data_IF_252588684694
#
_entry.id   IF_252588684694
#
_cell.length_a   1.000
_cell.length_b   1.000
_cell.length_c   1.000
_cell.angle_alpha   90.00
_cell.angle_beta   90.00
_cell.angle_gamma   90.00
#
_symmetry.space_group_name_H-M   'P 1'
#
loop_
_entity.id
_entity.type
_entity.pdbx_description
1 polymer ?
#
# COMPACT_ATOMS: atom_id res chain seq x y z
N UNK A 1 -3.53 23.36 21.87
CA UNK A 1 -2.97 23.66 20.23
C UNK A 1 -1.44 23.67 20.26
N UNK A 2 -0.73 23.22 19.37
CA UNK A 2 0.51 23.11 19.43
C UNK A 2 0.70 24.19 17.55
N UNK A 3 1.58 25.01 17.33
CA UNK A 3 1.59 25.69 15.94
C UNK A 3 2.88 25.04 15.19
N UNK A 4 2.88 24.26 14.22
CA UNK A 4 3.82 23.87 13.48
C UNK A 4 4.22 24.49 11.86
N UNK A 5 5.26 25.21 11.68
CA UNK A 5 5.73 25.97 10.61
C UNK A 5 6.33 27.66 11.61
N UNK A 6 6.28 28.13 10.51
CA UNK A 6 6.41 28.33 9.37
C UNK A 6 7.12 27.36 8.33
N UNK A 7 6.39 27.10 7.35
CA UNK A 7 7.11 25.97 6.63
C UNK A 7 6.98 26.85 5.27
N UNK A 8 8.29 27.10 4.58
CA UNK A 8 8.18 27.75 3.15
C UNK A 8 9.31 27.05 1.91
N UNK A 9 9.11 27.01 0.46
CA UNK A 9 9.56 26.25 -0.60
C UNK A 9 9.95 27.27 -0.88
N UNK A 10 10.99 27.63 -2.14
CA UNK A 10 10.86 27.90 -3.22
C UNK A 10 11.13 27.31 -4.63
N UNK A 11 10.07 27.99 -5.49
CA UNK A 11 10.07 26.86 -6.41
C UNK A 11 9.74 28.19 -7.62
N UNK A 12 9.73 28.23 -9.34
CA UNK A 12 9.83 28.95 -10.11
C UNK A 12 7.87 28.87 -10.28
N UNK A 13 7.87 27.01 -10.20
CA UNK A 13 6.75 26.80 -10.56
C UNK A 13 5.38 27.21 -9.16
N UNK A 14 4.13 27.73 -9.21
CA UNK A 14 3.79 27.86 -8.15
C UNK A 14 2.95 26.28 -7.39
N UNK A 15 2.18 25.39 -8.63
CA UNK A 15 2.19 24.18 -8.26
C UNK A 15 3.41 23.38 -6.99
N UNK A 16 4.46 23.52 -7.80
CA UNK A 16 5.78 22.74 -7.35
C UNK A 16 6.15 23.16 -5.91
N UNK A 17 5.77 24.93 -5.65
CA UNK A 17 5.97 26.16 -4.70
C UNK A 17 5.36 24.83 -3.41
N UNK A 18 4.07 25.07 -3.99
CA UNK A 18 3.27 24.50 -3.11
C UNK A 18 3.35 23.13 -2.64
N UNK A 19 3.74 21.86 -3.00
CA UNK A 19 4.25 20.42 -3.05
C UNK A 19 5.19 20.43 -1.97
N UNK A 20 6.11 21.28 -2.79
CA UNK A 20 7.22 21.48 -1.55
C UNK A 20 7.07 22.02 -0.25
N UNK A 21 5.96 22.64 -0.28
CA UNK A 21 5.74 24.12 1.62
C UNK A 21 4.75 22.47 1.87
N UNK A 22 3.97 21.71 1.28
CA UNK A 22 3.37 20.72 2.00
C UNK A 22 4.15 19.61 2.50
N UNK A 23 4.94 19.02 1.64
CA UNK A 23 5.53 18.24 2.10
C UNK A 23 6.54 18.55 3.15
N UNK A 24 7.27 19.32 3.48
CA UNK A 24 7.63 20.50 4.56
C UNK A 24 6.90 20.24 5.92
N UNK A 25 5.95 20.98 5.86
CA UNK A 25 4.89 20.95 6.50
C UNK A 25 4.72 19.29 6.96
N UNK A 26 4.16 18.34 6.04
CA UNK A 26 3.96 16.70 6.35
C UNK A 26 4.95 16.12 7.08
N UNK A 27 6.41 16.28 6.61
CA UNK A 27 7.73 16.20 7.65
C UNK A 27 7.56 16.65 8.84
N UNK A 28 7.46 18.14 9.40
CA UNK A 28 7.21 18.74 10.31
C UNK A 28 6.31 18.00 11.32
N UNK A 29 4.88 17.35 10.78
CA UNK A 29 3.79 16.82 11.35
C UNK A 29 4.23 15.40 11.47
N UNK A 30 5.24 14.89 11.17
CA UNK A 30 5.37 13.44 11.62
C UNK A 30 6.99 13.44 12.57
N UNK A 31 7.05 14.45 12.54
CA UNK A 31 8.89 15.09 13.49
C UNK A 31 7.76 14.97 14.55
N UNK A 32 6.76 15.96 14.88
CA UNK A 32 5.88 16.26 16.08
C UNK A 32 4.86 14.72 16.45
N UNK A 33 5.10 13.72 16.04
CA UNK A 33 4.33 12.29 16.25
C UNK A 33 2.99 12.49 15.92
N UNK A 34 2.95 13.42 14.33
CA UNK A 34 1.22 13.51 13.92
C UNK A 34 1.30 12.87 12.67
N UNK A 35 -0.15 13.35 12.44
CA UNK A 35 -0.57 12.99 10.28
C UNK A 35 -1.35 13.78 10.59
N UNK A 36 -1.69 14.77 9.05
CA UNK A 36 -2.88 15.68 8.71
C UNK A 36 -4.10 15.48 9.74
N UNK A 37 -4.48 14.36 9.71
CA UNK A 37 -6.01 14.35 10.39
C UNK A 37 -5.79 15.05 11.93
N UNK A 38 -4.83 15.15 12.32
CA UNK A 38 -4.20 16.21 13.59
C UNK A 38 -4.96 17.58 13.57
N UNK A 39 -4.31 18.06 12.12
CA UNK A 39 -4.48 19.42 12.17
C UNK A 39 -6.26 19.98 12.09
N UNK A 40 -6.04 20.87 13.00
CA UNK A 40 -7.39 21.70 13.42
C UNK A 40 -7.40 23.20 12.76
N UNK A 41 -6.60 23.25 12.26
CA UNK A 41 -6.60 24.73 11.12
C UNK A 41 -5.16 24.63 10.26
N UNK A 42 -5.11 25.61 9.09
CA UNK A 42 -3.88 26.08 8.41
C UNK A 42 -4.04 27.40 8.12
N UNK A 43 -3.10 28.03 7.89
CA UNK A 43 -2.97 29.50 7.49
C UNK A 43 -1.86 29.24 6.27
N UNK A 44 -2.09 29.84 4.90
CA UNK A 44 -1.11 30.26 4.26
C UNK A 44 -0.82 31.93 3.87
N UNK A 45 -0.08 32.02 4.28
CA UNK A 45 0.58 33.75 4.02
C UNK A 45 1.17 33.59 2.55
N UNK A 46 0.69 34.46 2.05
CA UNK A 46 1.27 34.66 0.64
C UNK A 46 1.30 36.22 -0.15
N UNK A 47 1.91 36.29 -0.94
CA UNK A 47 2.37 37.82 -1.90
C UNK A 47 1.95 37.45 -2.58
N UNK A 48 0.82 36.00 -2.93
CA UNK A 48 0.12 35.87 -4.33
C UNK A 48 -0.85 35.22 -4.48
N UNK A 49 -1.96 35.61 -3.77
CA UNK A 49 -2.95 34.68 -3.44
C UNK A 49 -3.83 34.15 -4.25
N UNK A 50 -3.66 35.01 -5.29
CA UNK A 50 -4.51 33.79 -6.95
C UNK A 50 -3.77 32.90 -7.47
N UNK A 51 -2.48 32.63 -7.00
CA UNK A 51 -1.66 31.32 -7.36
C UNK A 51 -2.14 30.07 -6.69
N UNK A 52 -2.16 30.13 -5.87
CA UNK A 52 -2.79 29.68 -4.44
C UNK A 52 -4.09 29.48 -3.87
N UNK A 53 -4.68 29.62 -5.10
CA UNK A 53 -6.49 29.28 -4.92
C UNK A 53 -6.68 27.67 -4.93
N UNK A 54 -7.62 27.15 -3.78
CA UNK A 54 -8.17 26.06 -4.18
C UNK A 54 -9.73 25.96 -4.84
N UNK A 55 -9.95 26.82 -5.10
CA UNK A 55 -10.56 26.83 -5.80
C UNK A 55 -10.03 26.83 -7.89
N UNK A 56 -8.71 26.58 -7.88
CA UNK A 56 -8.21 26.05 -9.14
C UNK A 56 -7.36 24.52 -9.00
N UNK A 57 -8.17 23.39 -9.83
CA UNK A 57 -8.16 22.32 -9.98
C UNK A 57 -6.69 21.56 -10.05
N UNK A 58 -5.40 22.59 -10.07
CA UNK A 58 -4.36 21.83 -10.51
C UNK A 58 -3.72 22.42 -8.99
N UNK A 59 -3.94 23.51 -8.18
CA UNK A 59 -3.36 23.71 -6.98
C UNK A 59 -4.34 22.73 -6.12
N UNK A 60 -5.62 22.21 -6.22
CA UNK A 60 -6.42 21.93 -5.60
C UNK A 60 -5.95 20.19 -5.26
N UNK A 61 -5.55 19.72 -6.63
CA UNK A 61 -4.78 18.48 -6.88
C UNK A 61 -3.44 18.41 -6.01
N UNK A 62 -2.51 19.17 -6.17
CA UNK A 62 -1.18 19.21 -5.50
C UNK A 62 -1.74 19.38 -4.09
N UNK A 63 -2.28 19.44 -3.44
CA UNK A 63 -3.13 19.60 -2.28
C UNK A 63 -3.44 18.34 -1.58
N UNK A 64 -3.99 17.88 -2.77
CA UNK A 64 -4.81 16.07 -2.16
C UNK A 64 -3.74 15.23 -2.39
N UNK A 65 -2.78 15.36 -3.36
CA UNK A 65 -1.74 14.46 -3.38
C UNK A 65 -0.63 14.37 -2.13
N UNK A 66 -0.72 15.36 -1.23
CA UNK A 66 0.21 15.86 -0.32
C UNK A 66 -0.21 14.83 1.13
N UNK A 67 -1.73 15.33 1.08
CA UNK A 67 -2.59 15.27 2.44
C UNK A 67 -4.04 13.90 2.08
N UNK A 68 -3.96 13.70 1.24
CA UNK A 68 -4.52 12.06 0.43
C UNK A 68 -6.57 12.69 0.69
N UNK A 69 -6.25 13.95 0.64
CA UNK A 69 -7.93 14.38 0.53
C UNK A 69 -8.14 15.29 2.06
N UNK A 70 -7.58 15.13 2.67
CA UNK A 70 -7.35 15.85 4.33
C UNK A 70 -7.68 17.14 3.95
N UNK A 71 -8.73 17.97 4.37
CA UNK A 71 -8.55 19.51 4.29
C UNK A 71 -9.04 19.51 5.82
N UNK A 72 -7.98 20.32 6.78
CA UNK A 72 -8.65 21.16 7.71
C UNK A 72 -9.21 22.68 7.21
N UNK A 73 -9.83 23.86 7.86
CA UNK A 73 -9.81 25.19 7.83
C UNK A 73 -8.72 25.65 7.36
N UNK A 74 -8.86 26.07 6.21
CA UNK A 74 -7.63 26.77 5.29
C UNK A 74 -7.78 28.70 5.56
N UNK A 75 -6.89 28.77 5.95
CA UNK A 75 -7.15 30.80 5.83
C UNK A 75 -5.78 30.94 4.94
N UNK A 76 -6.73 32.07 4.13
CA UNK A 76 -5.23 32.44 3.32
C UNK A 76 -5.45 33.93 3.35
N UNK A 77 -3.81 34.52 3.93
CA UNK A 77 -3.26 35.69 4.38
C UNK A 77 -2.48 36.50 3.20
N UNK A 78 -2.55 37.69 3.54
CA UNK A 78 -1.40 38.48 2.27
C UNK A 78 0.09 38.06 3.75
N UNK A 79 0.90 38.19 2.61
CA UNK A 79 2.20 38.59 3.25
C UNK A 79 2.48 39.73 2.97
N UNK A 80 3.52 40.59 3.85
CA UNK A 80 3.79 41.64 3.56
C UNK A 80 5.08 41.58 3.04
N UNK A 81 4.99 42.94 1.88
CA UNK A 81 6.40 43.32 0.72
C UNK A 81 7.60 42.64 0.83
N UNK A 82 7.79 41.82 0.51
CA UNK A 82 9.31 41.16 0.31
C UNK A 82 9.40 39.93 1.15
N UNK A 83 8.21 39.24 1.74
CA UNK A 83 8.12 38.40 2.08
C UNK A 83 7.89 37.13 1.09
N UNK A 84 7.79 35.71 1.60
CA UNK A 84 7.90 34.29 1.22
C UNK A 84 6.73 34.52 0.19
N UNK A 85 6.42 33.94 -1.17
CA UNK A 85 6.06 33.73 -1.90
C UNK A 85 4.70 33.16 -1.52
N UNK A 86 5.37 31.87 -0.63
CA UNK A 86 4.25 31.35 0.29
C UNK A 86 4.81 30.84 1.67
N UNK A 87 3.94 30.86 2.25
CA UNK A 87 4.38 30.34 3.45
C UNK A 87 3.01 29.24 4.37
N UNK A 88 3.73 28.28 4.94
CA UNK A 88 2.49 27.55 5.50
C UNK A 88 2.08 27.45 7.18
N UNK A 89 1.40 27.56 7.88
CA UNK A 89 1.34 27.17 9.17
C UNK A 89 0.25 26.61 9.41
N UNK A 90 0.42 25.30 10.32
CA UNK A 90 -0.58 24.31 10.49
C UNK A 90 -0.91 24.60 12.07
N UNK A 91 -2.18 24.78 12.74
CA UNK A 91 -2.20 24.29 13.76
C UNK A 91 -2.51 23.05 14.10
N UNK A 92 -2.14 21.97 15.32
CA UNK A 92 -2.77 20.74 15.41
C UNK A 92 -3.44 20.72 16.68
N UNK A 93 -4.23 20.00 17.33
CA UNK A 93 -4.92 19.46 18.36
C UNK A 93 -3.81 19.38 19.43
N UNK A 94 -3.31 19.64 20.68
CA UNK A 94 -2.77 18.84 21.45
C UNK A 94 -3.14 17.36 21.71
N UNK A 95 -1.86 16.72 21.58
CA UNK A 95 -1.88 15.39 21.94
C UNK A 95 -3.11 14.95 23.31
N UNK A 96 -4.20 14.21 23.17
CA UNK A 96 -4.17 13.08 24.23
C UNK A 96 -3.18 12.81 24.69
N UNK A 97 -2.98 12.55 26.40
CA UNK A 97 -1.85 12.13 27.02
C UNK A 97 -1.64 10.84 26.31
N UNK A 98 -0.43 10.38 25.86
CA UNK A 98 0.08 9.19 25.17
C UNK A 98 -0.60 7.78 26.47
N UNK A 99 -1.07 6.96 25.84
CA UNK A 99 -1.45 5.95 26.71
C UNK A 99 0.01 5.55 27.18
N UNK A 100 -0.18 5.75 28.68
CA UNK A 100 0.90 4.92 29.33
C UNK A 100 1.02 3.37 29.66
N UNK A 101 1.86 2.99 29.47
CA UNK A 101 1.96 1.35 29.85
C UNK A 101 2.18 0.48 28.05
N UNK A 102 2.20 -0.75 28.33
CA UNK A 102 2.17 -1.40 27.36
C UNK A 102 0.73 -1.62 26.77
N UNK A 103 0.73 -1.46 25.10
CA UNK A 103 -0.02 -1.41 24.45
C UNK A 103 -0.22 -2.81 23.55
N UNK A 104 0.78 -3.70 23.03
CA UNK A 104 1.19 -4.56 22.22
C UNK A 104 2.03 -5.19 22.69
N UNK A 105 1.82 -6.57 23.03
CA UNK A 105 3.00 -7.31 23.57
C UNK A 105 4.32 -6.88 24.58
N UNK A 106 3.50 -6.12 25.40
CA UNK A 106 4.47 -5.26 26.41
C UNK A 106 5.13 -3.82 25.63
N UNK A 107 5.01 -3.46 24.28
CA UNK A 107 5.16 -2.11 23.84
C UNK A 107 4.61 -1.23 24.24
N UNK A 108 5.59 0.12 24.26
CA UNK A 108 4.53 1.30 24.37
C UNK A 108 4.31 1.87 22.89
N UNK A 109 3.77 2.88 23.40
CA UNK A 109 3.58 3.77 21.86
C UNK A 109 4.53 3.84 20.62
N UNK A 110 6.02 4.72 21.51
CA UNK A 110 6.72 4.90 20.68
C UNK A 110 7.58 3.79 19.82
N UNK A 111 7.98 2.74 20.95
CA UNK A 111 8.11 1.34 20.73
C UNK A 111 7.06 1.00 19.20
N UNK A 112 5.82 0.67 19.68
CA UNK A 112 5.20 0.23 18.76
C UNK A 112 5.40 0.92 17.31
N UNK A 113 5.12 2.30 17.30
CA UNK A 113 5.45 3.03 15.93
C UNK A 113 6.44 2.46 15.45
N UNK A 114 7.58 2.32 16.32
CA UNK A 114 8.98 2.22 15.39
C UNK A 114 8.82 0.87 14.51
N UNK A 115 8.52 -0.07 15.38
CA UNK A 115 8.32 -1.83 14.95
C UNK A 115 7.33 -1.68 13.64
N UNK A 116 6.13 -0.64 14.20
CA UNK A 116 5.46 -0.80 12.52
C UNK A 116 6.01 0.01 11.22
N UNK A 117 7.04 0.93 11.80
CA UNK A 117 7.46 1.56 10.27
C UNK A 117 8.87 1.35 9.69
N UNK A 118 8.82 0.22 9.02
CA UNK A 118 9.62 0.30 7.81
C UNK A 118 10.67 0.78 7.56
N UNK A 119 9.90 1.86 6.82
CA UNK A 119 10.59 3.26 5.96
C UNK A 119 11.81 3.81 7.55
N UNK A 120 11.45 3.98 8.91
CA UNK A 120 12.60 4.55 9.26
C UNK A 120 13.50 3.30 10.06
N UNK A 121 13.43 2.28 9.41
CA UNK A 121 14.46 0.93 9.81
C UNK A 121 14.86 0.72 8.60
N UNK A 122 15.21 1.46 7.82
CA UNK A 122 16.43 1.49 6.13
C UNK A 122 16.52 3.04 6.16
N UNK A 123 17.99 2.96 6.39
CA UNK A 123 18.81 4.24 6.29
C UNK A 123 18.63 5.39 5.15
N UNK A 124 18.37 4.22 4.20
CA UNK A 124 18.04 4.94 2.54
C UNK A 124 17.01 4.40 2.02
N UNK A 125 15.89 4.95 2.08
CA UNK A 125 14.30 4.33 1.41
C UNK A 125 14.60 4.86 -0.26
N UNK A 126 14.36 6.34 0.15
CA UNK A 126 14.06 6.76 -1.18
C UNK A 126 15.06 6.31 -2.34
N UNK A 127 16.56 5.93 -2.59
CA UNK A 127 16.98 5.23 -3.86
C UNK A 127 16.42 4.27 -4.35
N UNK A 128 15.84 3.11 -3.31
CA UNK A 128 15.23 2.09 -3.30
C UNK A 128 13.72 2.19 -3.83
N UNK A 129 13.02 3.38 -3.66
CA UNK A 129 11.61 4.05 -4.13
C UNK A 129 12.18 4.79 -5.57
N UNK A 130 13.24 4.87 -5.78
CA UNK A 130 13.47 5.63 -7.15
C UNK A 130 14.21 4.45 -7.67
N UNK A 131 14.69 3.03 -8.01
CA UNK A 131 14.66 2.12 -8.33
C UNK A 131 13.93 1.69 -8.73
N UNK A 132 12.69 1.59 -7.79
CA UNK A 132 11.29 1.06 -8.17
C UNK A 132 10.84 1.27 -8.96
N UNK A 133 10.39 2.94 -9.09
CA UNK A 133 9.98 3.57 -9.88
C UNK A 133 10.74 3.75 -11.83
N UNK A 134 11.75 3.34 -11.49
CA UNK A 134 12.86 3.20 -13.06
C UNK A 134 12.75 1.69 -13.53
N UNK A 135 12.84 0.89 -12.87
CA UNK A 135 12.90 -0.52 -13.01
C UNK A 135 11.17 -1.09 -13.52
N UNK A 136 10.51 -0.37 -12.56
CA UNK A 136 9.12 -0.54 -13.28
C UNK A 136 8.51 0.03 -13.91
N UNK A 137 8.82 0.92 -14.79
CA UNK A 137 8.37 2.04 -16.08
C UNK A 137 9.31 1.44 -16.74
N UNK A 138 10.44 0.81 -16.93
CA UNK A 138 11.43 0.37 -17.94
C UNK A 138 10.68 -0.64 -18.52
N UNK A 139 10.22 -1.93 -17.41
CA UNK A 139 9.52 -2.99 -17.10
C UNK A 139 8.38 -3.06 -18.46
N UNK A 140 7.22 -2.04 -17.86
CA UNK A 140 6.10 -1.93 -18.41
C UNK A 140 6.69 -1.03 -20.02
N UNK A 141 7.60 -0.13 -20.21
CA UNK A 141 8.01 -0.12 -21.36
C UNK A 141 8.66 -0.72 -22.57
N UNK A 142 9.33 -1.99 -21.84
CA UNK A 142 9.88 -2.96 -22.61
C UNK A 142 8.60 -4.13 -23.37
N UNK A 143 7.39 -4.08 -22.69
CA UNK A 143 6.23 -5.13 -22.88
C UNK A 143 4.96 -4.18 -23.11
N UNK A 144 4.55 -4.95 -23.98
CA UNK A 144 3.07 -4.64 -24.11
C UNK A 144 2.36 -4.90 -23.26
N UNK A 145 1.71 -4.12 -22.77
CA UNK A 145 0.82 -4.03 -21.44
C UNK A 145 -0.37 -3.22 -21.78
N UNK A 146 -2.03 -3.57 -21.51
CA UNK A 146 -3.29 -2.49 -21.61
C UNK A 146 -3.34 -2.33 -19.98
N UNK A 147 -3.98 -1.02 -19.69
CA UNK A 147 -4.84 -0.63 -18.75
C UNK A 147 -6.50 -1.20 -19.09
N UNK A 148 -6.88 -1.33 -17.70
CA UNK A 148 -8.19 -2.30 -18.03
C UNK A 148 -9.02 -1.70 -16.79
N UNK A 149 -10.12 -0.96 -16.81
CA UNK A 149 -10.43 -0.68 -15.93
C UNK A 149 -11.40 -1.75 -15.31
N UNK A 150 -11.66 -2.38 -13.98
CA UNK A 150 -11.92 -2.86 -13.29
C UNK A 150 -13.37 -2.63 -12.45
N UNK A 151 -13.40 -1.59 -12.03
CA UNK A 151 -14.54 -0.74 -11.82
C UNK A 151 -14.69 0.91 -12.22
N UNK A 152 -15.61 1.63 -11.50
CA UNK A 152 -15.65 2.71 -12.02
C UNK A 152 -14.59 3.94 -11.37
N UNK A 153 -13.97 3.58 -10.17
CA UNK A 153 -13.10 4.50 -9.58
C UNK A 153 -12.03 4.73 -10.17
N UNK A 154 -11.28 5.74 -10.18
CA UNK A 154 -10.34 6.38 -10.81
C UNK A 154 -8.72 5.37 -10.55
N UNK A 155 -8.81 4.45 -9.75
CA UNK A 155 -7.59 3.46 -9.22
C UNK A 155 -8.20 2.34 -9.08
N UNK A 156 -9.63 2.18 -9.65
CA UNK A 156 -9.67 0.40 -9.67
C UNK A 156 -9.21 0.26 -11.52
N UNK A 157 -8.45 -0.04 -11.80
CA UNK A 157 -7.75 -0.40 -13.09
C UNK A 157 -6.34 -1.30 -12.93
N UNK A 158 -6.29 -2.19 -13.41
CA UNK A 158 -5.37 -2.81 -13.66
C UNK A 158 -3.82 -2.67 -15.04
N UNK A 159 -3.04 -3.29 -15.23
CA UNK A 159 -2.21 -3.52 -16.16
C UNK A 159 -2.08 -4.61 -16.39
N UNK A 160 -2.19 -4.94 -17.11
CA UNK A 160 -2.61 -6.95 -18.31
C UNK A 160 -1.42 -7.04 -19.44
N UNK A 161 -0.70 -8.13 -19.13
CA UNK A 161 0.73 -8.37 -19.48
C UNK A 161 0.03 -9.52 -20.28
N UNK A 162 0.76 -10.04 -21.68
CA UNK A 162 0.39 -11.46 -22.08
C UNK A 162 1.49 -11.63 -22.14
N UNK A 163 1.89 -12.82 -21.99
CA UNK A 163 3.11 -13.65 -22.40
C UNK A 163 3.19 -13.45 -24.44
N UNK A 164 4.17 -13.56 -24.59
CA UNK A 164 4.30 -13.77 -26.15
C UNK A 164 3.50 -15.62 -26.73
N UNK A 165 3.25 -16.08 -27.74
CA UNK A 165 3.17 -17.45 -27.98
C UNK A 165 1.79 -17.94 -27.33
N UNK A 166 1.28 -17.99 -26.36
CA UNK A 166 0.95 -18.51 -25.66
C UNK A 166 -0.21 -18.15 -25.42
N UNK A 167 -1.62 -19.20 -25.96
CA UNK A 167 -2.82 -18.77 -25.61
C UNK A 167 -3.51 -19.45 -24.37
N UNK A 168 -4.56 -18.39 -24.32
CA UNK A 168 -5.52 -18.77 -22.78
C UNK A 168 -3.90 -18.97 -21.70
N UNK A 169 -2.94 -18.45 -21.14
CA UNK A 169 -2.44 -18.56 -20.29
C UNK A 169 -2.60 -18.19 -19.28
N UNK A 170 -2.14 -19.06 -17.65
CA UNK A 170 -2.46 -19.06 -16.81
C UNK A 170 -2.60 -17.30 -15.85
N UNK A 171 -3.40 -17.16 -15.02
CA UNK A 171 -3.28 -15.61 -14.60
C UNK A 171 -2.31 -15.63 -13.47
N UNK A 172 -1.46 -14.66 -13.07
CA UNK A 172 -0.65 -14.36 -12.02
C UNK A 172 -1.16 -12.55 -11.54
N UNK A 173 -1.73 -12.54 -10.83
CA UNK A 173 -2.18 -11.20 -9.87
C UNK A 173 -1.19 -10.84 -8.84
N UNK A 174 -0.73 -9.34 -8.76
CA UNK A 174 0.02 -8.76 -7.83
C UNK A 174 -0.40 -7.57 -7.20
N UNK A 175 -0.60 -7.76 -6.17
CA UNK A 175 -0.91 -6.55 -5.32
C UNK A 175 0.10 -5.32 -4.41
N UNK A 176 0.18 -4.28 -5.02
CA UNK A 176 1.59 -3.45 -4.20
C UNK A 176 0.76 -3.10 -2.86
N UNK A 177 2.19 -3.01 -2.00
CA UNK A 177 2.31 -2.19 -0.88
C UNK A 177 1.92 -0.67 -0.69
N UNK A 178 2.73 -0.05 0.57
CA UNK A 178 1.96 1.26 0.62
C UNK A 178 1.32 1.72 1.73
N UNK A 179 1.46 0.96 2.59
CA UNK A 179 0.53 0.94 3.91
C UNK A 179 -1.31 1.69 3.26
N UNK A 180 -1.71 1.21 2.57
CA UNK A 180 -2.85 1.17 1.36
C UNK A 180 -3.39 2.83 1.44
N UNK A 181 -1.65 3.32 1.61
CA UNK A 181 -2.29 5.15 1.65
C UNK A 181 -1.33 5.75 0.74
N UNK A 182 -0.60 5.11 -0.27
CA UNK A 182 0.49 5.57 -1.04
C UNK A 182 0.56 4.52 -2.28
N UNK A 183 1.58 4.51 -3.30
CA UNK A 183 2.33 3.43 -4.26
C UNK A 183 1.26 3.14 -5.82
N UNK A 184 1.75 2.95 -6.64
CA UNK A 184 0.82 2.71 -8.01
C UNK A 184 1.35 1.13 -8.14
N UNK A 185 0.47 0.47 -9.14
CA UNK A 185 1.11 -0.58 -9.88
C UNK A 185 2.13 -0.79 -10.43
N UNK A 186 2.34 0.53 -11.10
CA UNK A 186 3.42 0.34 -11.67
C UNK A 186 4.77 0.69 -11.19
N UNK A 187 4.82 1.04 -9.69
CA UNK A 187 6.42 1.00 -9.54
C UNK A 187 6.64 -0.48 -8.91
N UNK A 188 5.84 -1.85 -9.34
CA UNK A 188 5.78 -2.88 -8.45
C UNK A 188 5.91 -4.01 -9.96
N UNK A 189 5.83 -3.44 -11.25
CA UNK A 189 5.89 -4.43 -12.38
C UNK A 189 6.66 -5.37 -12.47
N UNK A 190 8.20 -4.66 -12.27
CA UNK A 190 9.21 -5.62 -12.92
C UNK A 190 9.15 -6.99 -11.74
N UNK A 191 9.04 -6.84 -10.69
CA UNK A 191 8.56 -7.71 -9.66
C UNK A 191 8.29 -9.17 -9.83
N UNK A 192 7.21 -8.72 -11.30
CA UNK A 192 6.11 -10.28 -11.86
C UNK A 192 6.86 -10.72 -13.00
N UNK A 193 8.40 -10.37 -13.42
CA UNK A 193 9.44 -10.56 -14.86
C UNK A 193 9.13 -12.44 -14.47
N UNK A 194 9.52 -13.20 -13.89
CA UNK A 194 9.78 -14.19 -13.53
C UNK A 194 8.44 -15.27 -14.13
N UNK A 195 6.96 -14.68 -13.30
CA UNK A 195 5.55 -14.96 -14.07
C UNK A 195 5.60 -14.78 -15.80
N UNK A 196 5.96 -13.78 -15.98
CA UNK A 196 5.61 -13.61 -17.53
C UNK A 196 6.68 -14.22 -18.47
N UNK A 197 7.83 -14.52 -17.99
CA UNK A 197 8.73 -15.50 -18.56
C UNK A 197 8.51 -17.17 -18.29
N UNK A 198 7.78 -17.10 -17.47
CA UNK A 198 7.40 -18.47 -17.42
C UNK A 198 5.73 -18.56 -17.88
N UNK A 199 5.75 -17.52 -19.25
CA UNK A 199 4.50 -17.83 -19.45
C UNK A 199 3.19 -17.78 -19.11
N UNK A 200 3.02 -17.11 -18.01
CA UNK A 200 1.83 -16.80 -17.04
C UNK A 200 1.36 -14.78 -18.10
N UNK A 201 0.14 -14.61 -17.96
CA UNK A 201 -0.15 -13.94 -18.16
C UNK A 201 -0.25 -12.84 -16.63
N UNK A 202 0.21 -11.54 -17.05
CA UNK A 202 0.46 -11.16 -14.93
C UNK A 202 -0.38 -9.82 -15.31
N UNK A 203 -1.13 -9.40 -13.74
CA UNK A 203 -1.79 -8.55 -13.57
C UNK A 203 -1.47 -7.70 -12.64
N UNK A 204 -1.24 -6.33 -12.88
CA UNK A 204 -0.93 -5.28 -11.90
C UNK A 204 -2.24 -4.80 -11.23
N UNK A 205 -2.43 -5.24 -9.73
CA UNK A 205 -3.77 -3.89 -9.60
C UNK A 205 -3.37 -2.71 -9.06
N UNK A 206 -3.66 -1.68 -9.47
CA UNK A 206 -4.36 -0.64 -8.53
C UNK A 206 -5.85 -0.94 -7.70
N UNK A 207 -5.58 -0.03 -6.50
CA UNK A 207 -7.03 0.53 -5.57
C UNK A 207 -6.62 1.31 -5.16
N UNK A 208 -8.44 2.04 -4.47
CA UNK A 208 -7.83 3.27 -4.22
C UNK A 208 -7.31 3.21 -2.99
N UNK A 209 -6.58 4.14 -2.33
CA UNK A 209 -5.86 4.77 -1.13
C UNK A 209 -6.97 5.50 -0.32
N UNK A 210 -6.54 4.89 0.80
CA UNK A 210 -6.96 5.46 2.83
C UNK A 210 -6.02 7.04 2.49
N UNK A 211 -7.01 8.31 3.15
CA UNK A 211 -8.62 7.95 3.24
C UNK A 211 -9.74 8.29 2.42
N UNK A 212 -9.33 7.92 0.97
CA UNK A 212 -10.46 8.59 0.18
C UNK A 212 -11.45 7.20 0.37
N UNK A 213 -10.87 6.47 0.90
CA UNK A 213 -11.68 4.64 1.16
C UNK A 213 -11.41 4.39 2.02
N UNK A 214 -11.94 3.69 2.88
CA UNK A 214 -11.76 2.71 4.22
C UNK A 214 -10.94 1.30 3.97
N UNK A 215 -10.27 0.85 4.74
CA UNK A 215 -9.82 -0.64 4.48
C UNK A 215 -10.86 -1.68 4.49
N UNK A 216 -11.69 -1.43 4.62
CA UNK A 216 -12.85 -2.32 4.38
C UNK A 216 -13.06 -2.40 2.78
N UNK A 217 -13.47 -0.91 1.93
CA UNK A 217 -13.79 -0.97 1.36
C UNK A 217 -12.55 -1.16 0.54
N UNK A 218 -11.49 -1.13 0.49
CA UNK A 218 -10.26 -1.60 -0.38
C UNK A 218 -10.24 -3.14 -0.19
N UNK A 219 -10.76 -3.76 0.64
CA UNK A 219 -10.74 -5.35 0.72
C UNK A 219 -11.99 -5.22 -0.37
N UNK A 220 -12.72 -4.79 -0.47
CA UNK A 220 -13.74 -4.82 -1.65
C UNK A 220 -13.86 -4.90 -2.76
N UNK A 221 -12.83 -3.68 -2.94
CA UNK A 221 -12.19 -3.61 -4.72
C UNK A 221 -11.34 -4.67 -4.99
N UNK A 222 -10.57 -5.02 -4.16
CA UNK A 222 -9.70 -6.33 -4.55
C UNK A 222 -10.57 -7.13 -4.55
N UNK A 223 -11.46 -7.44 -3.94
CA UNK A 223 -12.51 -8.64 -4.40
C UNK A 223 -13.37 -8.59 -5.57
N UNK A 224 -13.88 -7.90 -6.13
CA UNK A 224 -14.34 -6.84 -7.38
C UNK A 224 -13.11 -6.89 -8.30
N UNK A 225 -11.79 -6.93 -8.04
CA UNK A 225 -10.79 -6.94 -9.02
C UNK A 225 -10.72 -8.57 -9.26
N UNK A 226 -10.66 -9.19 -8.46
CA UNK A 226 -10.93 -10.49 -8.55
C UNK A 226 -11.77 -11.16 -9.41
N UNK A 227 -12.67 -10.79 -9.00
CA UNK A 227 -14.06 -11.62 -9.46
C UNK A 227 -14.20 -11.10 -11.11
N UNK A 228 -14.01 -9.77 -11.36
CA UNK A 228 -13.86 -9.29 -12.60
C UNK A 228 -13.06 -10.14 -13.49
N UNK A 229 -11.62 -10.28 -13.13
CA UNK A 229 -10.48 -11.09 -14.08
C UNK A 229 -11.39 -12.47 -14.42
N UNK A 230 -11.85 -13.29 -13.23
CA UNK A 230 -12.61 -14.37 -13.43
C UNK A 230 -13.91 -14.34 -14.39
N UNK A 231 -14.79 -13.12 -14.47
CA UNK A 231 -15.99 -13.36 -15.43
C UNK A 231 -15.29 -12.86 -16.74
N UNK A 232 -14.27 -11.79 -16.59
CA UNK A 232 -13.99 -11.34 -18.26
C UNK A 232 -12.30 -12.32 -18.75
N UNK A 233 -11.95 -13.40 -18.17
CA UNK A 233 -11.09 -14.14 -18.67
C UNK A 233 -11.03 -14.47 -20.29
N UNK A 234 -12.01 -15.28 -20.58
CA UNK A 234 -11.92 -15.08 -21.76
C UNK A 234 -11.75 -13.72 -22.86
N UNK A 235 -12.19 -12.59 -22.56
CA UNK A 235 -12.21 -11.78 -23.52
C UNK A 235 -10.93 -10.54 -23.18
N UNK A 236 -10.00 -11.40 -22.13
CA UNK A 236 -8.81 -10.61 -21.76
C UNK A 236 -7.83 -11.78 -22.22
N UNK A 237 -8.48 -12.69 -22.97
CA UNK A 237 -7.55 -13.54 -23.44
C UNK A 237 -6.61 -14.26 -22.50
N UNK A 238 -6.94 -15.01 -21.58
CA UNK A 238 -6.68 -15.63 -20.49
C UNK A 238 -7.19 -17.26 -19.81
N UNK A 239 -6.57 -18.05 -19.02
CA UNK A 239 -7.44 -19.43 -19.29
C UNK A 239 -8.06 -19.06 -17.75
N UNK A 240 -9.60 -19.61 -17.54
CA UNK A 240 -10.73 -19.65 -16.51
C UNK A 240 -9.97 -20.60 -15.78
N UNK A 241 -8.33 -20.30 -15.32
CA UNK A 241 -8.22 -21.47 -13.86
C UNK A 241 -7.91 -20.57 -12.84
N UNK A 242 -7.65 -21.56 -11.46
CA UNK A 242 -6.83 -20.69 -10.33
C UNK A 242 -5.75 -19.63 -10.44
N UNK A 243 -5.84 -18.73 -9.73
CA UNK A 243 -5.10 -17.80 -9.62
C UNK A 243 -3.63 -17.85 -9.18
N UNK A 244 -2.56 -17.47 -9.57
CA UNK A 244 -1.69 -17.57 -8.70
C UNK A 244 -1.61 -15.53 -8.17
N UNK A 245 -1.59 -15.75 -7.29
CA UNK A 245 -1.98 -14.20 -6.15
C UNK A 245 -0.59 -14.05 -5.35
N UNK A 246 -0.41 -12.71 -5.39
CA UNK A 246 1.20 -12.46 -4.75
C UNK A 246 0.49 -11.21 -4.33
N UNK A 247 0.63 -10.45 -2.78
CA UNK A 247 1.09 -9.70 -2.40
C UNK A 247 1.80 -9.05 -1.12
N UNK A 248 2.55 -8.13 -1.44
CA UNK A 248 3.56 -7.08 -0.68
C UNK A 248 3.50 -6.20 0.37
N UNK A 249 3.39 -6.55 1.53
CA UNK A 249 3.09 -5.54 2.97
C UNK A 249 1.84 -5.44 2.92
N UNK A 250 1.01 -3.52 2.66
CA UNK A 250 -0.28 -3.51 2.49
C UNK A 250 -1.10 -4.86 1.45
N UNK A 251 -0.41 -4.62 0.46
CA UNK A 251 -0.97 -5.88 -0.70
C UNK A 251 -0.89 -7.33 -0.20
N UNK A 252 0.42 -7.53 0.62
CA UNK A 252 0.08 -9.36 1.52
C UNK A 252 -1.45 -9.55 2.14
N UNK A 253 -1.34 -8.05 2.83
CA UNK A 253 -2.64 -8.47 3.89
C UNK A 253 -3.71 -8.36 2.88
N UNK A 254 -3.94 -7.37 1.69
CA UNK A 254 -5.29 -7.71 1.12
C UNK A 254 -5.15 -8.79 0.43
N UNK A 255 -4.13 -9.61 -0.17
CA UNK A 255 -3.94 -10.55 -0.36
C UNK A 255 -4.12 -11.89 0.27
N UNK A 256 -4.23 -11.48 1.43
CA UNK A 256 -4.42 -12.74 2.11
C UNK A 256 -5.96 -12.61 2.95
N UNK A 257 -6.83 -10.99 2.75
CA UNK A 257 -7.87 -11.14 3.04
C UNK A 257 -8.65 -11.55 1.64
N UNK A 258 -8.50 -11.74 0.55
CA UNK A 258 -8.77 -12.40 -0.79
C UNK A 258 -8.62 -14.08 -0.48
N UNK A 259 -7.52 -14.57 0.14
CA UNK A 259 -7.43 -15.92 0.47
C UNK A 259 -8.47 -15.97 1.49
N UNK A 260 -8.76 -15.43 2.22
CA UNK A 260 -9.61 -15.85 3.46
C UNK A 260 -11.17 -15.54 3.06
N UNK A 261 -11.69 -15.34 1.64
CA UNK A 261 -12.85 -14.83 1.41
C UNK A 261 -13.35 -16.16 0.60
N UNK A 262 -14.37 -16.18 1.28
CA UNK A 262 -15.54 -17.39 0.73
C UNK A 262 -16.64 -16.82 -0.95
N UNK A 263 -15.11 -17.50 -1.49
CA UNK A 263 -15.75 -16.75 -3.33
C UNK A 263 -17.20 -17.69 -3.36
N UNK A 264 -17.56 -18.93 -2.73
CA UNK A 264 -18.31 -19.44 -3.42
C UNK A 264 -19.63 -18.27 -2.85
N UNK A 265 -19.53 -17.76 -1.81
CA UNK A 265 -20.97 -17.34 -1.44
C UNK A 265 -20.91 -16.50 -2.27
N UNK A 266 -19.78 -15.34 -3.49
CA UNK A 266 -19.94 -14.78 -4.03
C UNK A 266 -20.46 -14.86 -5.93
N UNK A 267 -20.27 -16.42 -5.95
CA UNK A 267 -21.37 -17.06 -7.31
C UNK A 267 -19.89 -17.32 -7.67
N UNK A 268 -18.66 -17.25 -7.76
CA UNK A 268 -17.24 -17.52 -7.88
C UNK A 268 -16.62 -19.03 -7.49
N UNK A 269 -15.67 -19.76 -7.75
CA UNK A 269 -15.05 -21.04 -7.52
C UNK A 269 -14.83 -21.02 -6.30
N UNK A 270 -15.16 -21.83 -5.57
CA UNK A 270 -14.04 -22.00 -3.92
C UNK A 270 -12.53 -21.94 -3.97
N UNK A 271 -12.35 -22.17 -5.08
CA UNK A 271 -10.55 -22.28 -5.36
C UNK A 271 -10.17 -21.54 -6.10
N UNK A 272 -10.54 -20.26 -6.39
CA UNK A 272 -10.58 -19.09 -7.11
C UNK A 272 -8.92 -19.09 -7.11
N UNK A 273 -8.45 -18.99 -5.84
CA UNK A 273 -6.61 -18.92 -5.85
C UNK A 273 -6.08 -20.06 -5.69
N UNK A 274 -5.59 -20.34 -6.19
CA UNK A 274 -4.34 -22.29 -6.10
C UNK A 274 -3.65 -21.93 -5.55
N UNK A 275 -2.77 -20.55 -5.47
CA UNK A 275 -1.47 -19.98 -4.77
C UNK A 275 -1.53 -18.74 -4.43
N UNK A 276 -1.44 -18.46 -3.11
CA UNK A 276 -0.72 -16.98 -2.71
C UNK A 276 0.42 -17.34 -1.95
N UNK A 277 1.53 -15.97 -2.37
CA UNK A 277 2.32 -15.78 -1.80
C UNK A 277 2.60 -13.98 -1.07
N UNK A 278 2.53 -14.40 0.00
CA UNK A 278 2.33 -12.94 0.97
C UNK A 278 3.74 -12.80 1.84
N UNK A 279 4.36 -11.43 1.05
CA UNK A 279 5.10 -10.91 1.37
C UNK A 279 5.13 -9.91 2.32
N UNK A 280 5.82 -9.86 3.67
CA UNK A 280 6.00 -9.13 4.76
C UNK A 280 4.37 -8.41 5.10
N UNK A 281 3.46 -9.04 5.35
CA UNK A 281 1.93 -8.96 5.45
C UNK A 281 1.92 -8.37 6.68
N UNK A 282 0.70 -7.92 6.66
CA UNK A 282 0.37 -7.34 7.96
C UNK A 282 -1.12 -8.39 8.26
N UNK A 283 -1.35 -9.01 9.07
CA UNK A 283 -2.20 -10.10 9.37
C UNK A 283 -3.08 -9.89 10.84
N UNK A 284 -2.45 -9.33 11.81
CA UNK A 284 -3.29 -8.83 12.90
C UNK A 284 -2.75 -6.83 13.00
N UNK A 285 -4.07 -6.72 12.97
CA UNK A 285 -4.42 -5.49 12.83
C UNK A 285 -4.62 -4.68 14.15
N UNK A 286 -5.00 -5.58 15.31
CA UNK A 286 -5.21 -4.61 16.11
C UNK A 286 -4.26 -3.93 17.01
N UNK A 287 -2.93 -4.12 16.59
CA UNK A 287 -1.72 -2.87 17.20
C UNK A 287 -1.93 -1.42 16.30
N UNK A 288 -2.05 -1.48 15.15
CA UNK A 288 -2.59 -0.47 14.04
C UNK A 288 -3.44 0.39 14.92
N UNK A 289 -4.65 -0.31 15.26
CA UNK A 289 -5.50 1.02 16.28
C UNK A 289 -5.09 2.11 17.07
N UNK A 290 -3.80 2.03 17.51
CA UNK A 290 -3.11 2.54 18.67
C UNK A 290 -1.98 3.59 18.43
N UNK A 291 -1.86 3.36 16.58
CA UNK A 291 -1.03 3.87 15.61
C UNK A 291 -1.55 4.92 15.00
N UNK A 292 -1.23 6.58 14.99
CA UNK A 292 -1.78 7.42 13.94
C UNK A 292 -2.62 7.79 12.56
N UNK A 293 -2.06 6.44 12.18
CA UNK A 293 -2.98 5.94 10.90
C UNK A 293 -3.97 5.00 10.87
N UNK A 294 -4.65 4.60 12.01
CA UNK A 294 -6.03 3.78 12.29
C UNK A 294 -6.99 4.69 12.23
N UNK A 295 -6.74 6.19 12.18
CA UNK A 295 -8.04 7.07 11.76
C UNK A 295 -8.20 7.36 10.25
N UNK A 296 -6.90 7.42 9.40
CA UNK A 296 -7.04 7.21 8.03
C UNK A 296 -7.31 5.65 7.35
N UNK A 297 -7.23 4.67 7.92
CA UNK A 297 -8.05 3.19 7.38
C UNK A 297 -9.31 3.50 7.92
N UNK A 298 -10.08 4.18 8.63
CA UNK A 298 -11.52 3.69 9.48
C UNK A 298 -11.18 2.82 10.54
N UNK A 299 -10.06 2.97 11.09
CA UNK A 299 -9.55 1.03 11.87
C UNK A 299 -9.62 1.78 13.23
N UNK A 300 -11.01 0.39 13.99
CA UNK A 300 -11.06 0.76 15.58
C UNK A 300 -10.91 -0.88 15.75
N UNK A 301 -10.87 -1.33 17.10
CA UNK A 301 -10.68 -2.50 16.88
C UNK A 301 -11.58 -3.79 17.02
N UNK A 302 -13.05 -3.14 16.61
CA UNK A 302 -13.80 -4.11 15.47
C UNK A 302 -13.23 -4.24 14.57
N UNK A 303 -13.18 -3.38 13.38
CA UNK A 303 -12.64 -3.19 12.39
C UNK A 303 -11.44 -3.94 12.01
N UNK A 304 -10.71 -3.92 13.10
CA UNK A 304 -9.17 -4.46 13.30
C UNK A 304 -9.65 -6.06 13.45
N UNK A 305 -10.38 -6.73 13.89
CA UNK A 305 -10.29 -8.12 13.96
C UNK A 305 -10.61 -8.65 12.92
N UNK A 306 -12.18 -8.04 12.39
CA UNK A 306 -13.03 -8.93 11.16
C UNK A 306 -11.70 -8.54 9.68
N UNK A 307 -10.67 -7.63 10.07
CA UNK A 307 -9.97 -7.18 8.81
C UNK A 307 -8.50 -7.95 9.10
N UNK A 308 -8.23 -8.27 10.14
CA UNK A 308 -7.43 -9.67 10.14
C UNK A 308 -7.24 -10.91 9.53
N UNK A 309 -6.59 -11.12 8.93
CA UNK A 309 -6.50 -12.50 7.94
C UNK A 309 -6.53 -13.48 8.96
N UNK A 310 -5.85 -13.26 10.27
CA UNK A 310 -5.53 -14.38 11.23
C UNK A 310 -6.50 -14.49 12.07
N UNK A 311 -7.62 -14.18 12.13
CA UNK A 311 -9.03 -14.71 12.73
C UNK A 311 -10.03 -15.05 11.59
N UNK A 312 -9.70 -15.31 10.14
CA UNK A 312 -10.37 -15.58 9.13
C UNK A 312 -9.89 -17.24 8.82
N UNK A 313 -10.84 -17.67 8.94
CA UNK A 313 -10.37 -19.11 7.94
C UNK A 313 -9.65 -19.17 6.36
N UNK A 314 -8.86 -19.94 6.42
CA UNK A 314 -7.83 -20.18 5.16
C UNK A 314 -8.85 -21.61 4.61
N UNK A 315 -9.31 -21.08 3.01
CA UNK A 315 -9.90 -22.53 2.25
C UNK A 315 -8.13 -23.34 2.35
N UNK A 316 -9.05 -24.89 2.50
CA UNK A 316 -7.80 -25.93 2.33
C UNK A 316 -6.98 -26.63 1.07
N UNK A 317 -7.98 -25.38 0.00
CA UNK A 317 -7.60 -25.89 -1.85
C UNK A 317 -6.39 -24.66 -2.03
N UNK A 318 -6.02 -23.42 -1.36
CA UNK A 318 -5.55 -22.28 -1.52
C UNK A 318 -3.85 -22.78 -0.86
N UNK A 319 -2.78 -22.86 -1.46
CA UNK A 319 -1.46 -23.05 -1.39
C UNK A 319 -0.79 -21.69 -1.00
N UNK A 320 -0.60 -21.68 0.60
CA UNK A 320 0.17 -20.55 1.23
C UNK A 320 1.21 -20.13 1.32
N UNK A 321 1.93 -19.43 0.85
CA UNK A 321 3.84 -19.38 0.91
C UNK A 321 3.64 -18.02 1.46
N UNK A 322 4.81 -18.17 2.18
CA UNK A 322 4.75 -16.67 3.61
C UNK A 322 6.35 -16.26 3.41
N UNK A 323 6.86 -14.92 3.52
CA UNK A 323 7.89 -14.25 3.47
C UNK A 323 8.28 -13.64 4.38
N UNK A 324 9.16 -13.12 4.62
CA UNK A 324 9.25 -11.73 5.53
C UNK A 324 11.08 -11.82 5.56
N UNK A 325 11.49 -10.63 5.48
CA UNK A 325 12.77 -10.25 5.19
C UNK A 325 13.63 -10.20 7.07
N UNK A 326 14.70 -11.29 7.34
CA UNK A 326 15.60 -11.25 8.30
C UNK A 326 15.91 -10.07 8.68
N UNK A 327 15.82 -8.98 8.10
CA UNK A 327 16.50 -7.11 8.60
C UNK A 327 15.23 -6.69 8.94
N UNK A 328 13.66 -7.04 9.26
CA UNK A 328 12.45 -6.01 9.11
C UNK A 328 12.22 -6.32 10.72
N UNK A 329 11.45 -5.52 11.24
CA UNK A 329 11.35 -5.37 12.57
C UNK A 329 10.55 -6.94 13.56
N UNK A 330 11.33 -6.96 14.78
CA UNK A 330 10.38 -8.22 15.02
C UNK A 330 8.82 -8.27 15.19
N UNK A 331 7.98 -6.88 15.19
CA UNK A 331 6.76 -7.23 14.50
C UNK A 331 6.01 -7.65 13.10
N UNK A 332 6.93 -7.49 12.16
CA UNK A 332 6.66 -7.87 11.11
C UNK A 332 7.34 -9.41 10.61
N UNK A 333 8.46 -10.06 11.16
CA UNK A 333 8.49 -11.33 11.40
C UNK A 333 7.66 -12.07 12.13
N UNK A 334 7.26 -11.49 13.82
CA UNK A 334 5.64 -11.75 13.97
C UNK A 334 4.49 -11.83 13.97
N UNK A 335 4.07 -11.01 13.03
CA UNK A 335 2.73 -11.02 11.80
C UNK A 335 2.70 -12.30 11.03
N UNK A 336 4.56 -12.17 10.08
CA UNK A 336 4.29 -13.80 9.08
C UNK A 336 4.33 -14.81 10.25
N UNK A 337 4.93 -15.00 11.59
CA UNK A 337 4.68 -15.89 12.20
C UNK A 337 3.18 -16.48 12.39
N UNK A 338 2.62 -16.01 13.16
CA UNK A 338 0.81 -15.38 13.37
C UNK A 338 0.27 -15.77 12.65
N UNK A 339 0.30 -15.33 11.25
CA UNK A 339 -0.17 -15.87 10.44
C UNK A 339 -0.13 -17.64 9.49
N UNK A 340 1.34 -17.59 9.85
CA UNK A 340 1.66 -19.33 9.48
C UNK A 340 0.87 -20.41 10.48
N UNK A 341 1.06 -19.71 11.88
CA UNK A 341 0.28 -20.64 13.08
C UNK A 341 -1.67 -20.62 12.45
N UNK A 342 -2.21 -19.39 12.62
CA UNK A 342 -3.11 -19.68 12.23
C UNK A 342 -3.96 -20.34 11.33
N UNK A 343 -3.14 -20.54 10.05
CA UNK A 343 -3.74 -20.98 8.79
C UNK A 343 -2.44 -22.22 8.71
N UNK A 344 -1.83 -23.02 9.36
CA UNK A 344 -1.45 -24.33 9.82
C UNK A 344 -0.64 -24.17 8.16
N UNK A 345 0.32 -23.11 8.26
CA UNK A 345 1.51 -22.94 7.05
C UNK A 345 2.17 -23.94 7.26
N UNK A 346 2.51 -24.71 6.52
CA UNK A 346 3.95 -25.73 6.44
C UNK A 346 5.32 -25.05 6.91
N UNK A 347 5.87 -25.89 7.60
CA UNK A 347 7.35 -24.80 7.98
C UNK A 347 8.40 -24.60 6.53
N UNK A 348 8.53 -25.49 5.58
CA UNK A 348 8.90 -25.56 4.30
C UNK A 348 8.21 -24.23 3.57
N UNK A 349 7.64 -23.85 4.20
CA UNK A 349 6.27 -22.61 3.27
C UNK A 349 6.16 -21.20 3.97
N UNK A 350 7.11 -21.00 4.83
CA UNK A 350 7.31 -19.84 5.64
C UNK A 350 8.28 -19.58 5.71
N UNK A 351 9.27 -18.46 5.44
CA UNK A 351 10.10 -18.61 5.21
C UNK A 351 10.83 -16.57 5.88
N UNK A 352 11.60 -16.91 6.63
CA UNK A 352 13.07 -15.61 7.30
C UNK A 352 13.68 -15.50 6.05
N UNK A 353 14.04 -14.73 4.99
CA UNK A 353 15.07 -14.04 4.22
C UNK A 353 16.03 -13.74 4.25
N UNK A 354 16.99 -13.94 4.92
CA UNK A 354 18.34 -13.38 5.94
C UNK A 354 18.93 -12.12 4.69
N UNK A 355 19.55 -11.21 5.19
CA UNK A 355 19.69 -10.30 4.21
C UNK A 355 18.66 -9.50 3.45
N UNK A 356 17.59 -9.76 3.78
CA UNK A 356 16.73 -8.74 2.93
C UNK A 356 15.86 -8.01 3.98
N UNK A 357 15.63 -6.64 3.91
CA UNK A 357 14.83 -5.30 4.46
C UNK A 357 13.28 -5.98 3.94
N UNK A 358 12.41 -5.14 4.82
CA UNK A 358 11.17 -4.50 4.23
C UNK A 358 10.67 -4.76 2.49
N UNK A 359 11.62 -4.01 1.83
CA UNK A 359 11.73 -3.63 0.40
C UNK A 359 12.31 -3.99 -0.41
N UNK A 360 13.65 -4.66 0.08
CA UNK A 360 14.65 -5.75 -0.78
C UNK A 360 13.46 -7.43 -0.68
N UNK A 361 12.73 -7.57 0.09
CA UNK A 361 11.69 -8.59 0.34
C UNK A 361 11.66 -9.09 -1.50
N UNK A 362 11.26 -8.32 -1.98
CA UNK A 362 10.27 -8.66 -3.02
C UNK A 362 11.40 -8.92 -4.52
N UNK A 363 12.49 -8.76 -4.22
CA UNK A 363 13.05 -8.76 -5.18
C UNK A 363 13.60 -10.53 -5.28
N UNK A 364 13.71 -11.38 -3.86
CA UNK A 364 13.15 -12.43 -3.56
C UNK A 364 12.20 -13.07 -5.01
N UNK A 365 11.54 -12.44 -4.88
CA UNK A 365 9.87 -13.11 -5.62
C UNK A 365 10.39 -12.60 -7.07
N UNK A 366 11.17 -11.80 -7.57
CA UNK A 366 11.56 -11.31 -8.90
C UNK A 366 11.76 -12.47 -9.85
N UNK A 367 13.31 -12.64 -8.96
CA UNK A 367 14.26 -13.48 -9.67
C UNK A 367 14.87 -14.88 -8.37
N UNK A 368 14.41 -14.67 -7.41
CA UNK A 368 15.12 -15.28 -6.10
C UNK A 368 13.75 -16.94 -6.04
N UNK A 369 14.54 -17.79 -4.87
CA UNK A 369 14.35 -18.99 -4.69
C UNK A 369 12.25 -19.17 -4.31
N UNK A 370 12.01 -17.56 -4.02
CA UNK A 370 10.51 -17.92 -3.82
C UNK A 370 9.65 -17.37 -5.13
N UNK A 371 10.55 -16.64 -5.95
CA UNK A 371 9.86 -16.90 -7.41
C UNK A 371 9.47 -18.20 -8.06
N UNK A 372 10.48 -19.16 -8.00
CA UNK A 372 10.73 -20.64 -8.48
C UNK A 372 9.54 -21.33 -7.29
N UNK A 373 9.74 -20.98 -6.09
CA UNK A 373 8.37 -21.89 -5.07
C UNK A 373 7.14 -21.51 -5.83
N UNK A 374 6.81 -20.25 -5.98
CA UNK A 374 5.73 -20.28 -6.71
C UNK A 374 5.36 -20.33 -7.54
N UNK A 375 6.52 -20.70 -8.35
CA UNK A 375 6.23 -21.37 -10.02
C UNK A 375 6.22 -22.79 -9.95
N UNK A 376 7.16 -23.70 -9.35
CA UNK A 376 7.08 -24.90 -9.07
C UNK A 376 5.90 -25.73 -8.55
N UNK A 377 5.03 -25.10 -8.08
CA UNK A 377 3.63 -25.94 -7.64
C UNK A 377 2.26 -25.39 -8.84
N UNK A 378 2.79 -24.60 -9.96
CA UNK A 378 1.75 -24.29 -10.81
C UNK A 378 1.66 -25.19 -12.06
N UNK A 379 2.81 -26.79 -11.74
CA UNK A 379 2.30 -27.24 -13.02
C UNK A 379 1.33 -28.36 -12.63
N UNK A 380 0.57 -28.98 -13.07
CA UNK A 380 -0.89 -29.59 -13.60
C UNK A 380 -0.24 -30.66 -12.82
#
# INVERSE_FOLDING_TARGET
MIELGPVTAMHDHPVEELRQALDHLRLALMSAGRGPHHMTGMVWTTTAPALFDLANPTIDLAYREVFAGFRPPIEIEMAPAGGPRLSIRATVARPAPLPVGPLWRGYDLPTLMREYSPRGQVPAVAPIFEHYREEGAAFLGAHAHREVAYGAGPRERLDLLLPSGIAEPRLHVFIHGGYWQAMDKGNHAQFTRAFLEAGYAVAMLNYSLAPEKPLDGLVAEIRAALGFLWHQAPALGIARLPFDLAGHSAGGHLAAMAVATDWAALGLPPDLIGTATLLSGLYELEPLTHLPMAPLLALDRISAHWLSPVHLPRPSATRVLLAVGGLESDEFKHQTALLAEAWNVPVGRHRIVPDRNHFTIVDEFAEGPLALAALANAAP
#
